data_IF_141717450347
#
_entry.id   IF_141717450347
#
_cell.length_a   1.000
_cell.length_b   1.000
_cell.length_c   1.000
_cell.angle_alpha   90.00
_cell.angle_beta   90.00
_cell.angle_gamma   90.00
#
_symmetry.space_group_name_H-M   'P 1'
#
loop_
_entity.id
_entity.type
_entity.pdbx_description
1 polymer ?
#
# COMPACT_ATOMS: atom_id res chain seq x y z
N UNK A 1 7.30 -16.60 2.85
CA UNK A 1 5.35 -16.37 3.47
C UNK A 1 5.07 -16.33 2.53
N UNK A 2 3.56 -16.74 2.60
CA UNK A 2 2.21 -16.51 1.39
C UNK A 2 2.01 -14.73 1.53
N UNK A 3 2.53 -14.25 0.33
CA UNK A 3 1.61 -12.73 -0.30
C UNK A 3 0.05 -13.12 -0.23
N UNK A 4 -0.62 -12.17 0.36
CA UNK A 4 -1.99 -12.11 0.55
C UNK A 4 -2.19 -11.09 -1.02
N UNK A 5 -2.80 -11.61 -1.98
CA UNK A 5 -3.16 -10.93 -2.94
C UNK A 5 -4.77 -10.00 -2.63
N UNK A 6 -4.71 -9.03 -2.59
CA UNK A 6 -6.03 -8.21 -2.84
C UNK A 6 -6.29 -7.82 -4.33
N UNK A 7 -7.70 -7.61 -4.60
CA UNK A 7 -7.76 -7.21 -5.85
C UNK A 7 -8.85 -5.86 -5.55
N UNK A 8 -7.91 -5.18 -6.48
CA UNK A 8 -9.03 -3.41 -6.74
C UNK A 8 -10.14 -3.44 -7.59
N UNK A 9 -11.15 -3.39 -7.31
CA UNK A 9 -12.11 -2.83 -8.34
C UNK A 9 -12.39 -1.43 -8.55
N UNK A 10 -12.71 -1.32 -10.15
CA UNK A 10 -13.09 0.21 -10.60
C UNK A 10 -14.24 1.14 -9.23
N UNK A 11 -14.79 0.50 -8.32
CA UNK A 11 -15.75 1.24 -7.69
C UNK A 11 -14.91 1.33 -6.22
N UNK A 12 -13.30 1.05 -6.19
CA UNK A 12 -12.13 1.31 -5.00
C UNK A 12 -12.84 -0.20 -4.55
N UNK A 13 -13.35 -0.93 -4.28
CA UNK A 13 -13.70 -1.84 -3.23
C UNK A 13 -12.05 -2.89 -3.40
N UNK A 14 -12.00 -3.31 -2.24
CA UNK A 14 -10.81 -4.29 -1.73
C UNK A 14 -10.96 -5.48 -1.78
N UNK A 15 -10.94 -6.66 -2.23
CA UNK A 15 -11.48 -7.70 -1.99
C UNK A 15 -10.25 -8.62 -1.63
N UNK A 16 -10.07 -9.41 -0.49
CA UNK A 16 -8.65 -10.31 -0.06
C UNK A 16 -9.51 -11.78 -0.67
N UNK A 17 -8.35 -12.09 -1.25
CA UNK A 17 -8.54 -13.16 -2.15
C UNK A 17 -8.61 -14.78 -1.20
N UNK A 18 -8.04 -14.55 -0.32
CA UNK A 18 -7.61 -15.66 0.74
C UNK A 18 -8.70 -15.63 1.89
N UNK A 19 -9.18 -14.30 2.23
CA UNK A 19 -10.33 -14.35 3.32
C UNK A 19 -11.88 -14.50 2.86
N UNK A 20 -11.97 -14.20 1.58
CA UNK A 20 -12.51 -14.41 0.62
C UNK A 20 -13.76 -13.16 1.04
N UNK A 21 -13.61 -11.89 1.40
CA UNK A 21 -14.19 -11.10 1.72
C UNK A 21 -13.75 -9.55 1.40
N UNK A 22 -14.74 -8.36 1.24
CA UNK A 22 -14.35 -7.06 1.20
C UNK A 22 -13.32 -6.46 2.56
N UNK A 23 -12.10 -5.68 2.12
CA UNK A 23 -11.69 -5.24 3.18
C UNK A 23 -11.29 -3.78 2.78
N UNK A 24 -11.45 -3.39 3.92
CA UNK A 24 -10.84 -1.46 3.87
C UNK A 24 -9.37 -1.15 4.31
N UNK A 25 -8.68 -0.45 3.56
CA UNK A 25 -7.43 0.18 3.75
C UNK A 25 -6.40 -0.18 4.91
N UNK A 26 -7.18 0.26 6.12
CA UNK A 26 -6.98 0.36 7.87
C UNK A 26 -6.66 -1.28 7.62
N UNK A 27 -7.60 -2.08 7.24
CA UNK A 27 -7.23 -3.71 7.45
C UNK A 27 -6.00 -4.13 6.77
N UNK A 28 -5.65 -3.39 5.47
CA UNK A 28 -4.68 -4.10 4.68
C UNK A 28 -3.15 -3.21 5.44
N UNK A 29 -3.32 -2.41 6.32
CA UNK A 29 -2.26 -1.57 6.77
C UNK A 29 -2.41 -2.62 8.13
N UNK A 30 -3.08 -3.35 8.90
CA UNK A 30 -2.76 -3.96 9.90
C UNK A 30 -2.58 -4.97 9.39
N UNK A 31 -2.43 -5.51 8.93
CA UNK A 31 -1.98 -7.07 8.18
C UNK A 31 -0.65 -6.81 7.94
N UNK A 32 0.09 -5.59 7.19
CA UNK A 32 1.24 -4.54 6.89
C UNK A 32 1.86 -5.04 8.24
N UNK A 33 1.48 -4.40 9.38
CA UNK A 33 2.18 -4.01 10.72
C UNK A 33 2.08 -5.53 11.56
N UNK A 34 1.00 -6.63 11.36
CA UNK A 34 1.56 -8.07 11.63
C UNK A 34 2.58 -8.50 10.83
N UNK A 35 3.11 -8.36 9.87
CA UNK A 35 4.33 -8.63 9.22
C UNK A 35 4.12 -9.47 8.13
N UNK A 36 2.77 -9.21 7.44
CA UNK A 36 2.13 -10.02 6.39
C UNK A 36 2.66 -9.18 5.11
N UNK A 37 3.21 -9.74 3.98
CA UNK A 37 3.05 -9.28 2.62
C UNK A 37 2.42 -9.66 1.93
N UNK A 38 1.94 -8.08 1.20
CA UNK A 38 0.22 -7.93 0.58
C UNK A 38 0.86 -7.21 -0.90
N UNK A 39 0.44 -7.64 -1.57
CA UNK A 39 0.38 -7.05 -3.24
C UNK A 39 -1.28 -7.25 -3.34
N UNK A 40 -1.60 -5.68 -4.15
CA UNK A 40 -2.66 -5.30 -4.46
C UNK A 40 -2.69 -5.53 -6.11
N UNK A 41 -3.80 -5.82 -6.58
CA UNK A 41 -3.46 -5.54 -8.49
C UNK A 41 -5.22 -5.67 -8.72
N UNK A 42 -5.10 -5.09 -9.86
CA UNK A 42 -6.45 -4.28 -10.96
C UNK A 42 -7.51 -5.57 -10.91
N UNK A 43 -8.67 -5.45 -10.33
CA UNK A 43 -9.29 -6.69 -10.80
C UNK A 43 -9.86 -7.38 -12.26
N UNK A 44 -9.46 -5.81 -13.21
CA UNK A 44 -9.64 -6.48 -14.49
C UNK A 44 -7.96 -6.48 -15.49
N UNK A 45 -7.65 -5.55 -15.34
CA UNK A 45 -6.48 -5.61 -16.19
C UNK A 45 -5.21 -6.34 -15.28
N UNK A 46 -5.43 -6.49 -14.01
CA UNK A 46 -4.00 -6.89 -12.96
C UNK A 46 -2.97 -6.33 -12.68
N UNK A 47 -2.99 -5.66 -13.33
CA UNK A 47 -1.77 -4.33 -13.12
C UNK A 47 -1.55 -3.99 -11.52
N UNK A 48 -0.10 -4.21 -11.43
CA UNK A 48 0.48 -4.04 -10.10
C UNK A 48 -0.36 -2.87 -9.22
N UNK A 49 -1.14 -2.66 -8.35
CA UNK A 49 -1.29 -1.25 -7.75
C UNK A 49 -1.24 -1.33 -6.03
N UNK A 50 0.30 -2.02 -5.87
CA UNK A 50 0.70 -2.08 -4.44
C UNK A 50 1.33 -0.81 -4.21
N UNK A 51 1.81 -0.06 -4.59
CA UNK A 51 2.64 1.16 -4.30
C UNK A 51 1.65 2.64 -4.42
N UNK A 52 0.67 2.36 -5.45
CA UNK A 52 -0.53 3.09 -4.79
C UNK A 52 -1.25 2.97 -3.76
N UNK A 53 -1.86 1.83 -3.64
CA UNK A 53 -2.54 1.41 -2.32
C UNK A 53 -1.74 2.22 -1.39
N UNK A 54 -0.54 1.46 -1.00
CA UNK A 54 0.45 1.97 -0.07
C UNK A 54 0.96 3.41 0.76
N UNK A 55 0.62 3.86 -0.63
CA UNK A 55 1.01 5.23 -0.65
C UNK A 55 -0.76 5.87 -0.09
N UNK A 56 -1.56 5.51 -0.30
CA UNK A 56 -2.80 6.09 -0.04
C UNK A 56 -3.25 5.75 1.56
N UNK A 57 -2.82 4.71 1.60
CA UNK A 57 -2.72 3.86 3.20
C UNK A 57 -1.95 4.79 4.09
N UNK A 58 -1.00 5.52 3.58
CA UNK A 58 0.49 6.23 4.33
C UNK A 58 -0.34 7.37 5.04
N UNK A 59 -1.30 8.35 3.50
CA UNK A 59 -1.77 9.25 3.33
C UNK A 59 -3.19 9.65 4.51
N UNK A 60 -4.06 8.34 4.51
CA UNK A 60 -5.00 8.66 5.20
C UNK A 60 -4.63 8.08 6.69
N UNK A 61 -3.39 7.36 6.99
CA UNK A 61 -3.06 7.68 8.31
C UNK A 61 -2.53 8.81 8.33
N UNK A 62 -2.28 9.82 7.99
CA UNK A 62 -1.25 10.77 8.24
C UNK A 62 -2.68 12.02 8.69
N UNK A 63 -3.73 11.93 7.52
CA UNK A 63 -5.06 12.57 7.92
C UNK A 63 -5.85 12.30 9.03
N UNK A 64 -5.99 11.05 9.62
CA UNK A 64 -6.30 10.42 10.82
C UNK A 64 -5.54 11.15 12.36
N UNK A 65 -4.26 11.29 12.08
CA UNK A 65 -3.38 11.15 13.10
C UNK A 65 -2.89 12.02 13.72
N UNK A 66 -2.80 13.31 12.60
CA UNK A 66 -2.15 14.77 12.77
C UNK A 66 -1.17 14.36 13.16
N UNK A 67 -0.34 14.24 11.91
CA UNK A 67 1.19 14.02 11.96
C UNK A 67 2.00 13.08 12.55
N UNK A 68 1.85 11.74 12.01
CA UNK A 68 2.58 10.68 12.55
C UNK A 68 3.46 10.76 12.20
N UNK A 69 3.46 10.90 10.83
CA UNK A 69 4.63 11.29 10.05
C UNK A 69 5.71 12.23 10.24
N UNK A 70 7.26 12.35 10.55
CA UNK A 70 7.63 13.21 10.40
C UNK A 70 7.72 13.76 9.29
N UNK A 71 7.65 15.19 8.61
CA UNK A 71 7.96 15.64 8.08
C UNK A 71 8.82 15.49 7.02
N UNK A 72 10.59 15.54 8.50
CA UNK A 72 11.66 14.96 7.48
C UNK A 72 11.90 13.55 6.85
N UNK A 73 10.54 12.41 7.43
CA UNK A 73 10.71 11.63 6.39
C UNK A 73 10.38 11.38 5.20
N UNK A 74 8.60 12.36 5.06
CA UNK A 74 7.93 12.88 3.90
C UNK A 74 8.89 13.55 2.47
N UNK A 75 9.90 14.35 3.10
CA UNK A 75 10.77 15.22 2.81
C UNK A 75 11.83 14.45 1.78
N UNK A 76 12.88 13.27 2.66
CA UNK A 76 13.43 12.75 2.37
C UNK A 76 13.18 11.19 1.31
N UNK A 77 11.89 10.99 1.55
CA UNK A 77 10.78 10.00 0.63
C UNK A 77 10.96 10.83 -1.12
N UNK A 78 10.69 12.07 -0.92
CA UNK A 78 10.80 13.09 -2.52
C UNK A 78 12.01 13.47 -2.64
N UNK A 79 12.98 13.28 -2.02
CA UNK A 79 14.19 13.51 -2.57
C UNK A 79 14.90 12.09 -2.74
N UNK A 80 14.29 11.11 -2.11
CA UNK A 80 14.66 10.20 -2.74
C UNK A 80 13.94 9.57 -4.22
N UNK A 81 12.85 10.42 -4.12
CA UNK A 81 12.46 10.07 -5.53
C UNK A 81 13.35 10.01 -7.16
N UNK A 82 14.29 9.10 -7.26
CA UNK A 82 14.75 9.54 -8.78
C UNK A 82 16.07 8.50 -8.21
N UNK A 83 16.65 8.49 -7.33
CA UNK A 83 17.98 7.64 -7.26
C UNK A 83 17.76 6.56 -6.32
N UNK A 84 17.15 6.38 -5.36
CA UNK A 84 17.10 5.04 -4.79
C UNK A 84 16.28 4.02 -5.86
N UNK A 85 15.27 4.12 -7.17
CA UNK A 85 15.00 3.40 -7.97
C UNK A 85 16.05 3.06 -8.44
N UNK A 86 16.48 3.75 -8.80
CA UNK A 86 17.87 3.47 -9.57
C UNK A 86 18.83 2.16 -8.80
N UNK A 87 19.43 2.47 -7.51
CA UNK A 87 19.88 1.72 -6.48
C UNK A 87 19.65 0.59 -6.11
N UNK A 88 18.07 0.24 -6.65
CA UNK A 88 17.30 -1.02 -6.78
C UNK A 88 17.36 -1.95 -8.17
N UNK A 89 17.70 -1.15 -8.77
CA UNK A 89 17.68 -2.02 -10.44
C UNK A 89 19.16 -2.18 -10.51
N UNK A 90 20.58 -2.03 -10.14
CA UNK A 90 21.48 -2.14 -9.84
C UNK A 90 22.17 -3.65 -9.18
#
# INVERSE_FOLDING_TARGET
MATILIKRYPNRKLYDTDAKRYITLDSIAGLIRDGNDVEVRDHETGEDLTGITLSQIIFESEKKNSGYLPSALLANLIRAGGDTFDYMRR
#
